data_IF_485637287943
#
_entry.id   IF_485637287943
#
_cell.length_a   1.000
_cell.length_b   1.000
_cell.length_c   1.000
_cell.angle_alpha   90.00
_cell.angle_beta   90.00
_cell.angle_gamma   90.00
#
_symmetry.space_group_name_H-M   'P 1'
#
loop_
_entity.id
_entity.type
_entity.pdbx_description
1 polymer ?
#
# COMPACT_ATOMS: atom_id res chain seq x y z
N UNK A 1 27.13 14.13 -5.01
CA UNK A 1 26.23 15.55 -4.59
C UNK A 1 25.56 15.05 -3.68
N UNK A 2 25.76 16.11 -2.82
CA UNK A 2 25.01 16.54 -1.04
C UNK A 2 23.91 16.44 -1.04
N UNK A 3 23.38 15.75 -0.15
CA UNK A 3 21.85 15.29 0.05
C UNK A 3 20.85 16.71 0.26
N UNK A 4 21.69 17.61 0.54
CA UNK A 4 21.34 19.11 1.04
C UNK A 4 20.97 19.85 -0.31
N UNK A 5 22.12 18.98 -1.45
CA UNK A 5 21.83 19.68 -2.89
C UNK A 5 21.16 19.09 -3.63
N UNK A 6 20.66 17.69 -3.73
CA UNK A 6 19.74 17.15 -3.88
C UNK A 6 18.20 17.45 -3.17
N UNK A 7 17.82 17.86 -2.27
CA UNK A 7 16.92 18.49 -1.67
C UNK A 7 16.57 20.16 -2.30
N UNK A 8 17.66 20.76 -2.50
CA UNK A 8 17.31 22.08 -3.05
C UNK A 8 17.40 21.79 -4.64
N UNK A 9 17.84 20.97 -5.02
CA UNK A 9 17.18 20.71 -6.67
C UNK A 9 15.61 20.31 -6.63
N UNK A 10 15.48 19.27 -6.01
CA UNK A 10 13.89 18.65 -6.14
C UNK A 10 13.08 20.14 -5.54
N UNK A 11 12.97 21.03 -4.36
CA UNK A 11 12.43 21.59 -3.93
C UNK A 11 11.87 22.80 -5.66
N UNK A 12 13.39 23.14 -5.86
CA UNK A 12 13.32 24.24 -7.30
C UNK A 12 12.65 23.21 -8.05
N UNK A 13 11.99 22.02 -8.52
CA UNK A 13 11.85 21.40 -9.18
C UNK A 13 10.44 21.38 -8.94
N UNK A 14 9.66 21.18 -8.39
CA UNK A 14 8.62 21.02 -7.18
C UNK A 14 7.94 22.31 -7.23
N UNK A 15 8.54 23.59 -7.03
CA UNK A 15 7.83 25.24 -7.35
C UNK A 15 7.93 25.75 -8.96
N UNK A 16 8.85 24.84 -9.76
CA UNK A 16 8.79 25.38 -10.82
C UNK A 16 7.17 24.79 -11.76
N UNK A 17 7.56 23.13 -11.37
CA UNK A 17 6.16 22.76 -11.27
C UNK A 17 4.80 23.22 -10.93
N UNK A 18 4.55 23.43 -9.88
CA UNK A 18 3.33 23.92 -9.14
C UNK A 18 2.70 25.70 -9.55
N UNK A 19 4.18 26.37 -10.04
CA UNK A 19 4.04 27.51 -11.11
C UNK A 19 3.32 27.14 -12.36
N UNK A 20 3.79 26.20 -13.19
CA UNK A 20 3.23 25.75 -14.31
C UNK A 20 1.94 25.26 -14.43
N UNK A 21 1.34 25.10 -13.01
CA UNK A 21 0.11 23.96 -12.64
C UNK A 21 -0.03 23.06 -13.33
N UNK A 22 1.13 22.08 -13.07
CA UNK A 22 1.26 20.46 -13.39
C UNK A 22 0.89 19.23 -12.46
N UNK A 23 1.44 20.40 -10.91
CA UNK A 23 1.20 19.70 -9.45
C UNK A 23 0.25 20.80 -8.64
N UNK A 24 -0.34 20.10 -7.50
CA UNK A 24 -0.95 20.71 -6.81
C UNK A 24 -0.30 19.94 -5.40
N UNK A 25 0.41 21.42 -4.63
CA UNK A 25 1.42 20.62 -3.33
C UNK A 25 0.27 20.11 -2.14
N UNK A 26 -1.54 20.69 -2.22
CA UNK A 26 -1.60 19.61 -1.26
C UNK A 26 -2.34 18.33 -1.97
N UNK A 27 -2.07 18.35 -3.10
CA UNK A 27 -2.26 16.58 -3.40
C UNK A 27 -0.93 15.90 -2.82
N UNK A 28 0.05 16.66 -3.25
CA UNK A 28 1.50 15.94 -3.07
C UNK A 28 1.81 15.48 -1.20
N UNK A 29 1.04 16.59 -0.36
CA UNK A 29 0.63 16.36 0.78
C UNK A 29 0.19 15.17 1.02
N UNK A 30 -0.84 15.41 0.67
CA UNK A 30 -1.89 14.24 1.19
C UNK A 30 -1.75 12.64 0.63
N UNK A 31 -0.80 12.56 -0.54
CA UNK A 31 -0.02 11.06 -0.92
C UNK A 31 1.11 10.77 0.18
N UNK A 32 1.81 11.91 0.38
CA UNK A 32 3.12 11.75 1.63
C UNK A 32 1.97 11.24 2.63
N UNK A 33 1.11 12.00 3.48
CA UNK A 33 0.67 11.54 5.04
C UNK A 33 -0.17 10.27 4.51
N UNK A 34 -1.01 9.97 3.33
CA UNK A 34 -1.39 8.51 3.13
C UNK A 34 -0.07 7.41 3.55
N UNK A 35 0.59 7.64 2.43
CA UNK A 35 1.89 6.94 2.12
C UNK A 35 2.55 6.22 3.62
N UNK A 36 2.37 7.47 4.16
CA UNK A 36 3.54 7.94 5.81
C UNK A 36 2.52 6.92 6.86
N UNK A 37 1.25 7.34 7.31
CA UNK A 37 0.28 6.62 7.89
C UNK A 37 -0.62 5.57 7.96
N UNK A 38 -1.15 5.88 6.73
CA UNK A 38 -2.09 5.02 6.28
C UNK A 38 -1.85 3.70 5.75
N UNK A 39 -1.17 3.71 4.58
CA UNK A 39 -0.32 2.46 3.96
C UNK A 39 0.98 1.49 5.02
N UNK A 40 1.05 0.58 5.46
CA UNK A 40 1.70 -0.41 5.52
C UNK A 40 1.29 -1.69 5.87
N UNK A 41 2.54 -2.48 6.35
CA UNK A 41 2.21 -3.96 6.82
C UNK A 41 1.08 -3.95 7.91
N UNK A 42 0.61 -3.08 8.71
CA UNK A 42 0.32 -3.34 10.28
C UNK A 42 -1.03 -3.52 9.80
N UNK A 43 -1.74 -2.49 8.06
CA UNK A 43 -3.29 -3.41 7.79
C UNK A 43 -3.36 -4.84 7.74
N UNK A 44 -2.47 -5.00 6.92
CA UNK A 44 -2.49 -6.69 6.34
C UNK A 44 -2.21 -7.84 7.42
N UNK A 45 -1.80 -7.73 8.75
CA UNK A 45 -1.73 -7.72 9.94
C UNK A 45 -2.93 -7.97 10.69
N UNK A 46 -3.24 -7.17 10.29
CA UNK A 46 -5.10 -7.04 10.77
C UNK A 46 -5.99 -7.95 10.16
N UNK A 47 -6.01 -7.92 9.24
CA UNK A 47 -6.59 -9.33 7.84
C UNK A 47 -6.49 -10.42 8.51
N UNK A 48 -4.75 -10.44 8.25
CA UNK A 48 -4.40 -12.19 8.71
C UNK A 48 -4.91 -12.48 9.93
N UNK A 49 -4.97 -11.44 11.30
CA UNK A 49 -5.42 -12.16 12.04
C UNK A 49 -6.71 -12.49 12.71
N UNK A 50 -7.57 -11.48 12.14
CA UNK A 50 -8.73 -12.15 12.07
C UNK A 50 -9.03 -13.74 10.95
N UNK A 51 -8.70 -13.69 9.92
CA UNK A 51 -8.70 -14.65 9.40
C UNK A 51 -8.01 -16.31 10.08
N UNK A 52 -7.59 -16.08 11.27
CA UNK A 52 -6.98 -16.50 12.39
C UNK A 52 -8.22 -17.24 12.84
N UNK A 53 -9.12 -16.37 13.58
CA UNK A 53 -9.41 -16.74 14.94
C UNK A 53 -11.22 -16.66 13.87
N UNK A 54 -11.34 -16.39 12.83
CA UNK A 54 -12.94 -16.21 12.18
C UNK A 54 -12.62 -17.07 10.73
N UNK A 55 -13.05 -18.16 10.85
CA UNK A 55 -13.15 -18.52 9.44
C UNK A 55 -13.98 -19.04 8.71
N UNK A 56 -15.35 -18.25 8.54
CA UNK A 56 -15.81 -17.78 7.82
C UNK A 56 -15.05 -16.78 7.05
N UNK A 57 -14.65 -15.64 7.59
CA UNK A 57 -13.81 -14.42 7.74
C UNK A 57 -12.41 -14.94 6.45
N UNK A 58 -12.14 -15.81 6.73
CA UNK A 58 -11.02 -16.56 6.35
C UNK A 58 -11.13 -17.43 4.92
N UNK A 59 -12.60 -17.87 4.55
CA UNK A 59 -13.39 -18.19 3.64
C UNK A 59 -13.27 -17.14 2.38
N UNK A 60 -14.11 -15.94 2.79
CA UNK A 60 -14.51 -14.63 1.80
C UNK A 60 -12.78 -14.31 1.68
N UNK A 61 -12.12 -14.14 2.23
CA UNK A 61 -10.25 -13.70 1.98
C UNK A 61 -9.97 -14.37 0.80
N UNK A 62 -9.60 -16.25 1.36
CA UNK A 62 -9.15 -16.88 -0.06
C UNK A 62 -9.73 -16.72 -1.07
N UNK A 63 -11.26 -16.33 -1.06
CA UNK A 63 -12.27 -16.46 -2.57
C UNK A 63 -11.76 -15.35 -3.19
N UNK A 64 -12.07 -14.03 -2.43
CA UNK A 64 -12.12 -12.79 -2.99
C UNK A 64 -11.48 -11.88 -2.21
N UNK A 65 -10.16 -11.50 -2.11
CA UNK A 65 -9.06 -10.76 -1.53
C UNK A 65 -9.57 -9.33 -1.44
N UNK A 66 -9.51 -8.89 -2.81
CA UNK A 66 -9.96 -7.67 -2.89
C UNK A 66 -11.40 -7.08 -1.50
N UNK A 67 -12.60 -8.10 -2.16
CA UNK A 67 -13.73 -7.61 -1.15
C UNK A 67 -13.40 -7.46 0.50
N UNK A 68 -12.87 -8.66 0.69
CA UNK A 68 -12.95 -9.41 1.79
C UNK A 68 -11.72 -7.84 2.80
N UNK A 69 -11.05 -7.14 2.17
CA UNK A 69 -9.48 -6.51 2.92
C UNK A 69 -10.94 -4.92 3.27
N UNK A 70 -11.89 -4.96 2.03
CA UNK A 70 -12.66 -4.05 2.31
C UNK A 70 -13.80 -3.86 3.21
N UNK A 71 -13.46 -4.63 4.24
CA UNK A 71 -14.36 -5.02 5.66
C UNK A 71 -13.66 -4.06 6.41
N UNK A 72 -12.39 -3.64 6.52
CA UNK A 72 -11.51 -3.13 7.44
C UNK A 72 -11.02 -1.74 6.60
N UNK A 73 -11.96 -1.23 5.71
CA UNK A 73 -11.78 0.11 5.22
C UNK A 73 -10.52 0.35 4.32
N UNK A 74 -9.73 -1.18 3.69
CA UNK A 74 -8.80 -1.03 3.16
C UNK A 74 -9.00 -1.39 1.72
N UNK A 75 -8.34 -0.82 0.86
CA UNK A 75 -8.30 -0.76 -0.50
C UNK A 75 -7.70 0.41 -1.54
N UNK A 76 -7.77 0.47 -2.73
CA UNK A 76 -7.27 1.80 -3.56
C UNK A 76 -6.52 1.17 -4.41
N UNK A 77 -5.60 2.13 -4.64
CA UNK A 77 -4.64 2.08 -6.18
C UNK A 77 -3.86 0.89 -5.71
N UNK A 78 -3.07 1.04 -4.95
CA UNK A 78 -2.16 0.03 -4.49
C UNK A 78 -2.50 -1.45 -4.14
N UNK A 79 -3.82 -1.75 -4.06
CA UNK A 79 -4.69 -2.75 -3.94
C UNK A 79 -5.87 -3.42 -4.59
N UNK A 80 -6.12 -2.77 -5.63
CA UNK A 80 -6.56 -2.67 -7.00
C UNK A 80 -6.96 -4.33 -7.26
N UNK A 81 -6.47 -5.04 -7.00
CA UNK A 81 -6.58 -6.58 -7.33
C UNK A 81 -5.79 -7.34 -6.46
N UNK A 82 -6.61 -7.71 -5.16
CA UNK A 82 -5.42 -8.84 -4.20
C UNK A 82 -6.04 -10.33 -4.75
N UNK A 83 -5.11 -10.79 -4.69
CA UNK A 83 -5.47 -12.35 -4.32
C UNK A 83 -4.40 -12.44 -3.27
N UNK A 84 -5.62 -13.45 -1.99
CA UNK A 84 -4.65 -14.07 -1.18
C UNK A 84 -4.71 -15.59 -1.43
N UNK A 85 -3.36 -16.22 -0.98
CA UNK A 85 -2.79 -17.14 -0.88
C UNK A 85 -2.56 -18.12 0.55
N UNK A 86 -2.67 -19.16 0.55
CA UNK A 86 -2.30 -19.97 1.93
C UNK A 86 -1.49 -21.05 1.99
N UNK A 87 -0.34 -20.98 2.82
CA UNK A 87 0.24 -21.74 2.73
C UNK A 87 -0.59 -23.06 4.03
N UNK A 88 -0.40 -24.57 3.09
CA UNK A 88 -0.40 -25.75 3.86
C UNK A 88 0.60 -26.36 4.12
N UNK A 89 0.27 -27.49 4.22
CA UNK A 89 1.38 -28.54 4.77
C UNK A 89 2.07 -28.88 3.59
N UNK A 90 1.44 -28.65 2.10
CA UNK A 90 1.83 -29.14 0.88
C UNK A 90 2.44 -28.17 0.28
N UNK A 91 2.13 -26.92 0.64
CA UNK A 91 2.49 -25.57 -0.04
C UNK A 91 3.19 -24.70 0.60
N UNK A 92 3.95 -24.29 0.24
CA UNK A 92 4.64 -22.79 1.25
C UNK A 92 4.77 -21.76 -0.12
N UNK A 93 4.18 -20.99 -0.10
CA UNK A 93 4.33 -19.53 -0.85
C UNK A 93 5.68 -18.77 -0.35
N UNK A 94 6.30 -18.32 -0.94
CA UNK A 94 7.57 -17.26 -1.48
C UNK A 94 6.85 -16.11 -2.07
N UNK A 95 7.42 -15.28 -1.41
CA UNK A 95 6.85 -13.59 -1.88
C UNK A 95 8.71 -13.25 -2.93
N UNK A 96 8.93 -13.29 -3.98
CA UNK A 96 9.97 -12.86 -4.24
C UNK A 96 9.84 -11.52 -5.30
N UNK A 97 10.38 -10.45 -4.78
CA UNK A 97 10.41 -9.22 -5.21
C UNK A 97 11.11 -8.56 -6.32
N UNK A 98 11.04 -8.41 -7.79
CA UNK A 98 11.70 -8.57 -8.98
C UNK A 98 11.74 -6.71 -9.09
N UNK A 99 11.55 -6.42 -8.20
CA UNK A 99 12.16 -4.45 -8.55
C UNK A 99 13.57 -4.32 -7.46
N UNK A 100 13.67 -4.99 -6.83
CA UNK A 100 14.77 -4.45 -6.06
C UNK A 100 15.76 -4.49 -6.38
#
# INVERSE_FOLDING_TARGET
MSDEAMATRVAALEELLTEKGLIDPETVDRLIDHFTHHVGPMSGAKVIARAWVDPEYKRRLLANGTQAIAEFGLGGPEAARLKVVENTPEIHNVVVCTLC
#
